data_IF_522158865991
#
_entry.id   IF_522158865991
#
_cell.length_a   1.000
_cell.length_b   1.000
_cell.length_c   1.000
_cell.angle_alpha   90.00
_cell.angle_beta   90.00
_cell.angle_gamma   90.00
#
_symmetry.space_group_name_H-M   'P 1'
#
loop_
_entity.id
_entity.type
_entity.pdbx_description
1 polymer ?
#
# COMPACT_ATOMS: atom_id res chain seq x y z
N UNK A 1 -9.84 -13.60 30.27
CA UNK A 1 -8.91 -12.09 29.51
C UNK A 1 -9.92 -11.65 28.44
N UNK A 2 -10.65 -10.82 28.57
CA UNK A 2 -11.79 -10.48 27.58
C UNK A 2 -11.00 -9.36 26.44
N UNK A 3 -11.45 -9.49 25.51
CA UNK A 3 -10.56 -8.80 24.32
C UNK A 3 -10.90 -7.40 24.66
N UNK A 4 -10.23 -6.53 24.27
CA UNK A 4 -10.51 -4.87 24.64
C UNK A 4 -11.22 -4.41 23.91
N UNK A 5 -12.65 -4.32 24.03
CA UNK A 5 -13.10 -3.30 23.39
C UNK A 5 -13.36 -2.07 23.01
N UNK A 6 -12.68 -1.44 22.08
CA UNK A 6 -12.16 -0.08 21.67
C UNK A 6 -13.46 0.76 21.65
N UNK A 7 -13.96 1.27 22.73
CA UNK A 7 -15.32 2.00 22.50
C UNK A 7 -15.49 3.07 22.01
N UNK A 8 -15.33 3.10 20.99
CA UNK A 8 -15.63 4.37 19.98
C UNK A 8 -16.55 5.35 19.95
N UNK A 9 -17.32 5.31 21.11
CA UNK A 9 -18.23 6.23 21.63
C UNK A 9 -18.05 7.86 21.24
N UNK A 10 -16.92 8.02 21.71
CA UNK A 10 -16.24 9.71 21.79
C UNK A 10 -15.12 9.48 20.47
N UNK A 11 -14.78 8.49 19.47
CA UNK A 11 -14.16 8.46 18.23
C UNK A 11 -15.36 9.75 17.76
N UNK A 12 -15.05 11.18 17.36
CA UNK A 12 -15.24 12.25 16.58
C UNK A 12 -14.13 12.29 16.17
N UNK A 13 -14.43 11.60 15.14
CA UNK A 13 -13.33 11.60 13.83
C UNK A 13 -13.70 12.62 13.16
N UNK A 14 -12.85 13.67 13.41
CA UNK A 14 -12.83 15.04 12.75
C UNK A 14 -11.15 14.63 11.98
N UNK A 15 -11.28 14.34 11.03
CA UNK A 15 -10.13 13.72 10.03
C UNK A 15 -9.77 15.38 9.97
N UNK A 16 -9.11 15.72 10.75
CA UNK A 16 -7.72 16.62 10.40
C UNK A 16 -7.13 16.29 9.20
N UNK A 17 -6.94 17.27 8.08
CA UNK A 17 -6.55 16.80 6.88
C UNK A 17 -4.67 16.91 7.57
N UNK A 18 -4.25 17.87 8.28
CA UNK A 18 -2.43 17.30 8.58
C UNK A 18 -2.13 16.42 9.17
N UNK A 19 -3.26 15.35 9.80
CA UNK A 19 -3.17 14.38 10.63
C UNK A 19 -2.40 13.29 9.62
N UNK A 20 -3.06 13.23 8.18
CA UNK A 20 -2.59 12.19 7.08
C UNK A 20 -1.81 12.51 6.02
N UNK A 21 -1.92 14.35 5.56
CA UNK A 21 -0.91 15.01 4.62
C UNK A 21 0.10 14.80 5.40
N UNK A 22 0.87 14.25 4.47
CA UNK A 22 2.69 15.00 4.29
C UNK A 22 2.69 15.39 4.08
N UNK A 23 2.84 16.87 4.20
CA UNK A 23 3.70 18.09 3.97
C UNK A 23 4.65 17.65 2.69
N UNK A 24 4.46 18.35 1.38
CA UNK A 24 5.13 17.80 0.32
C UNK A 24 6.04 19.01 0.51
N UNK A 25 7.21 18.34 0.15
CA UNK A 25 8.52 19.84 0.23
C UNK A 25 7.74 20.84 -0.50
N UNK A 26 7.31 21.83 -0.52
CA UNK A 26 6.97 22.53 -1.69
C UNK A 26 8.42 22.86 -2.84
N UNK A 27 9.58 22.89 -2.41
CA UNK A 27 10.86 22.94 -3.10
C UNK A 27 10.66 21.55 -4.00
N UNK A 28 11.65 21.98 -4.85
CA UNK A 28 12.23 20.91 -5.94
C UNK A 28 12.75 19.91 -5.45
N UNK A 29 12.48 18.28 -4.83
CA UNK A 29 13.05 17.11 -4.13
C UNK A 29 14.79 17.21 -4.89
N UNK A 30 14.96 17.19 -5.70
CA UNK A 30 16.24 17.39 -6.70
C UNK A 30 17.15 18.25 -6.42
N UNK A 31 16.92 18.96 -5.89
CA UNK A 31 17.96 20.22 -4.76
C UNK A 31 18.59 19.47 -3.29
N UNK A 32 17.82 18.54 -3.07
CA UNK A 32 17.95 17.08 -2.14
C UNK A 32 19.42 16.29 -2.27
N UNK A 33 19.14 16.03 -3.73
CA UNK A 33 19.61 14.79 -4.18
C UNK A 33 21.51 15.38 -4.52
N UNK A 34 22.96 14.48 -4.21
CA UNK A 34 23.77 15.00 -4.19
C UNK A 34 24.01 15.19 -5.78
N UNK A 35 24.72 16.35 -6.10
CA UNK A 35 24.85 16.70 -7.31
C UNK A 35 23.37 16.54 -8.47
N UNK A 36 22.45 16.95 -8.05
CA UNK A 36 21.40 17.24 -8.24
C UNK A 36 21.09 15.45 -9.38
N UNK A 37 21.41 14.89 -8.74
CA UNK A 37 21.25 13.52 -9.82
C UNK A 37 20.94 12.60 -8.55
N UNK A 38 19.76 11.33 -9.08
CA UNK A 38 19.84 10.41 -8.25
C UNK A 38 20.41 9.14 -8.32
N UNK A 39 20.77 8.57 -7.42
CA UNK A 39 20.88 7.32 -6.80
C UNK A 39 21.34 6.57 -8.32
N UNK A 40 22.13 5.33 -8.88
CA UNK A 40 22.11 4.14 -9.78
C UNK A 40 21.13 3.69 -9.36
N UNK A 41 20.68 3.21 -9.63
CA UNK A 41 19.48 2.10 -10.07
C UNK A 41 19.41 0.90 -8.70
N UNK A 42 20.76 0.58 -8.71
CA UNK A 42 21.08 -0.58 -7.87
C UNK A 42 21.06 0.04 -6.58
N UNK A 43 21.02 1.37 -6.17
CA UNK A 43 21.57 2.08 -4.70
C UNK A 43 19.79 2.58 -4.45
N UNK A 44 19.67 2.45 -5.05
CA UNK A 44 17.71 2.70 -4.57
C UNK A 44 17.04 2.43 -3.59
N UNK A 45 17.07 3.16 -2.66
CA UNK A 45 16.11 2.31 -1.25
C UNK A 45 14.94 1.93 -1.57
N UNK A 46 14.43 1.00 -2.19
CA UNK A 46 13.15 0.18 -2.26
C UNK A 46 12.52 -0.36 -0.87
N UNK A 47 10.98 -0.68 -1.16
CA UNK A 47 10.05 -1.33 -0.06
C UNK A 47 9.32 -2.17 -0.75
N UNK A 48 8.41 -2.80 -0.10
CA UNK A 48 7.56 -3.84 -0.41
C UNK A 48 6.91 -3.55 0.50
N UNK A 49 5.39 -3.89 -0.12
CA UNK A 49 4.10 -3.64 0.69
C UNK A 49 4.00 -4.17 1.70
N UNK A 50 4.86 -4.70 2.60
CA UNK A 50 4.88 -4.68 4.30
C UNK A 50 6.27 -3.84 4.93
N UNK A 51 6.45 -2.68 4.26
CA UNK A 51 7.44 -1.91 4.69
C UNK A 51 8.79 -2.31 4.91
N UNK A 52 9.00 -3.49 4.36
CA UNK A 52 10.30 -4.07 4.46
C UNK A 52 11.45 -3.70 3.24
N UNK A 53 12.88 -3.75 3.74
CA UNK A 53 13.85 -3.11 2.64
C UNK A 53 13.92 -4.65 1.23
N UNK A 54 13.66 -3.89 -0.04
CA UNK A 54 13.86 -5.23 -1.09
C UNK A 54 14.79 -4.46 -1.81
N UNK A 55 15.36 -5.18 -3.15
CA UNK A 55 16.05 -4.63 -4.40
C UNK A 55 14.73 -4.85 -5.28
N UNK A 56 15.44 -3.49 -6.36
CA UNK A 56 14.24 -3.37 -7.35
C UNK A 56 14.02 -4.66 -8.21
N UNK A 57 14.93 -5.23 -8.35
CA UNK A 57 14.78 -6.63 -8.99
C UNK A 57 13.93 -7.37 -8.13
N UNK A 58 13.94 -7.61 -6.64
CA UNK A 58 12.85 -8.56 -6.18
C UNK A 58 11.24 -7.95 -5.88
N UNK A 59 11.20 -6.37 -6.13
CA UNK A 59 10.22 -5.80 -6.15
C UNK A 59 9.76 -6.08 -7.53
N UNK A 60 10.24 -6.00 -8.43
CA UNK A 60 10.18 -6.33 -10.15
C UNK A 60 9.60 -8.04 -10.24
N UNK A 61 10.11 -9.05 -10.04
CA UNK A 61 10.28 -9.97 -9.92
C UNK A 61 8.64 -10.34 -8.61
N UNK A 62 8.31 -10.14 -7.66
CA UNK A 62 7.21 -10.39 -6.63
C UNK A 62 5.96 -9.87 -7.66
N UNK A 63 6.28 -8.32 -8.21
CA UNK A 63 4.96 -7.66 -9.15
C UNK A 63 5.01 -8.34 -10.13
N UNK A 64 5.35 -9.28 -11.00
CA UNK A 64 5.24 -9.95 -11.83
C UNK A 64 4.63 -11.44 -11.82
N UNK A 65 4.77 -11.61 -10.04
CA UNK A 65 3.75 -13.57 -9.62
C UNK A 65 2.73 -12.38 -9.16
N UNK A 66 2.37 -11.55 -8.81
CA UNK A 66 0.87 -10.82 -8.15
C UNK A 66 -0.05 -11.27 -9.19
N UNK A 67 0.22 -11.02 -10.24
CA UNK A 67 -1.19 -11.07 -11.41
C UNK A 67 -1.43 -12.46 -11.43
N UNK A 68 -0.48 -14.04 -10.77
CA UNK A 68 -1.26 -15.05 -10.97
C UNK A 68 -2.16 -15.48 -9.62
N UNK A 69 -2.11 -14.50 -8.38
CA UNK A 69 -2.49 -14.41 -7.26
C UNK A 69 -4.14 -13.92 -7.15
N UNK A 70 -4.07 -12.91 -8.52
CA UNK A 70 -5.71 -12.03 -8.31
C UNK A 70 -6.62 -12.76 -9.19
N UNK A 71 -7.40 -12.81 -7.99
CA UNK A 71 -8.96 -13.59 -9.05
C UNK A 71 -9.38 -12.48 -10.03
N UNK A 72 -9.62 -12.48 -11.40
CA UNK A 72 -9.67 -11.35 -12.17
C UNK A 72 -11.46 -11.45 -12.33
N UNK A 73 -12.36 -9.93 -11.93
CA UNK A 73 -13.19 -10.53 -12.10
C UNK A 73 -14.17 -9.84 -13.53
N UNK A 74 -14.81 -10.55 -14.55
CA UNK A 74 -15.29 -10.48 -16.10
C UNK A 74 -15.83 -8.91 -16.22
N UNK A 75 -16.41 -8.86 -14.88
CA UNK A 75 -17.53 -7.65 -14.97
C UNK A 75 -17.18 -6.52 -14.07
N UNK A 76 -17.46 -5.24 -15.06
CA UNK A 76 -16.79 -3.94 -14.36
C UNK A 76 -16.86 -3.48 -13.11
N UNK A 77 -18.75 -4.43 -12.48
CA UNK A 77 -19.47 -3.96 -11.35
C UNK A 77 -19.05 -5.21 -10.60
N UNK A 78 -18.17 -5.80 -10.35
CA UNK A 78 -18.25 -7.17 -9.81
C UNK A 78 -16.55 -6.60 -8.77
N UNK A 79 -16.98 -6.72 -7.56
CA UNK A 79 -15.02 -6.60 -6.98
C UNK A 79 -15.20 -8.21 -6.44
N UNK A 80 -13.65 -8.33 -6.35
CA UNK A 80 -13.46 -9.53 -6.00
C UNK A 80 -13.39 -8.84 -4.26
N UNK A 81 -14.30 -10.17 -3.46
CA UNK A 81 -14.28 -10.56 -2.19
C UNK A 81 -13.25 -11.99 -1.51
N UNK A 82 -13.03 -11.54 -0.26
CA UNK A 82 -11.82 -12.10 0.26
C UNK A 82 -12.62 -12.67 1.10
N UNK A 83 -11.97 -14.51 1.52
CA UNK A 83 -12.14 -15.44 2.51
C UNK A 83 -11.77 -14.24 3.98
N UNK A 84 -12.71 -14.34 5.25
CA UNK A 84 -13.05 -13.66 6.21
C UNK A 84 -11.88 -13.98 7.27
N UNK A 85 -12.03 -15.73 6.84
CA UNK A 85 -10.58 -16.57 8.04
C UNK A 85 -9.10 -16.19 7.61
N UNK A 86 -9.02 -16.25 5.85
CA UNK A 86 -7.28 -16.76 4.89
C UNK A 86 -7.22 -15.42 4.41
N UNK A 87 -7.83 -14.70 4.32
CA UNK A 87 -7.58 -12.92 3.20
C UNK A 87 -7.77 -13.81 1.97
N UNK A 88 -7.35 -14.76 1.40
CA UNK A 88 -7.06 -15.06 0.44
C UNK A 88 -8.50 -14.35 -0.67
N UNK A 89 -8.57 -14.34 -2.00
CA UNK A 89 -9.14 -14.08 -2.96
C UNK A 89 -10.23 -15.31 -3.31
N UNK A 90 -11.51 -14.98 -2.62
CA UNK A 90 -12.51 -16.28 -3.14
C UNK A 90 -13.85 -16.22 -3.98
N UNK A 91 -14.21 -15.28 -4.42
CA UNK A 91 -14.92 -14.68 -5.32
C UNK A 91 -15.56 -13.50 -6.06
N UNK A 92 -15.39 -13.53 -7.01
CA UNK A 92 -16.58 -12.02 -7.37
C UNK A 92 -17.83 -11.87 -6.80
N UNK A 93 -18.09 -10.61 -6.40
CA UNK A 93 -19.25 -10.34 -5.90
C UNK A 93 -20.03 -9.01 -6.36
N UNK A 94 -21.05 -8.59 -6.30
CA UNK A 94 -21.42 -7.38 -6.65
C UNK A 94 -21.87 -6.36 -5.69
N UNK A 95 -21.97 -5.14 -5.82
CA UNK A 95 -21.84 -4.10 -4.36
C UNK A 95 -23.29 -4.30 -3.83
#
# INVERSE_FOLDING_TARGET
MEPTHIAAKNNVVKHNKTDFEVPLLMDDFRNFLPNLKLPLVSKLPSLNLFNVPVSLKGLKAAGAKLGQDVLRCKNVSEIVAVNQKTGLPARCMKF
#
